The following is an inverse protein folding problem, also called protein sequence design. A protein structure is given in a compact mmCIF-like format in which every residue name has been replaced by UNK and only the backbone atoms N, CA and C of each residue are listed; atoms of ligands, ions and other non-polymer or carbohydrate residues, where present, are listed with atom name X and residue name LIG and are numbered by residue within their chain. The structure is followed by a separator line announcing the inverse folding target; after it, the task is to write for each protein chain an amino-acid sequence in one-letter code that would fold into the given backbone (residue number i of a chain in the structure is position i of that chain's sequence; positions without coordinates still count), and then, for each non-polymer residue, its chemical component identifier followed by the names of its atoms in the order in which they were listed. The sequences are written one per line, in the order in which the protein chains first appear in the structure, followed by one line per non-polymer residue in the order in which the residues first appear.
data_IF_242553580647
#
_entry.id   IF_242553580647
#
_cell.length_a   1.000
_cell.length_b   1.000
_cell.length_c   1.000
_cell.angle_alpha   90.00
_cell.angle_beta   90.00
_cell.angle_gamma   90.00
#
_symmetry.space_group_name_H-M   'P 1'
#
loop_
_entity.id
_entity.type
_entity.pdbx_description
1 polymer ?
#
# COMPACT_ATOMS: atom_id res chain seq x y z
N UNK A 1 2.40 63.31 -15.22
CA UNK A 1 1.80 62.71 -13.83
C UNK A 1 0.44 61.90 -14.21
N UNK A 2 -0.15 60.62 -13.57
CA UNK A 2 -1.35 60.05 -13.42
C UNK A 2 -1.85 58.87 -14.97
N UNK A 3 -0.82 57.53 -14.63
CA UNK A 3 -1.45 56.61 -14.70
C UNK A 3 -0.29 55.36 -14.60
N UNK A 4 0.04 55.24 -12.98
CA UNK A 4 0.37 53.77 -12.45
C UNK A 4 -0.51 53.69 -10.95
N UNK A 5 -1.33 53.32 -10.97
CA UNK A 5 -2.76 53.10 -9.72
C UNK A 5 -3.36 51.94 -10.22
N UNK A 6 -3.70 51.85 -11.45
CA UNK A 6 -4.60 50.54 -12.15
C UNK A 6 -3.98 49.08 -12.59
N UNK A 7 -2.65 48.83 -12.28
CA UNK A 7 -2.09 48.44 -12.65
C UNK A 7 -1.75 47.20 -11.57
N UNK A 8 -1.74 47.54 -10.44
CA UNK A 8 -1.16 47.22 -8.99
C UNK A 8 -2.97 46.77 -8.47
N UNK A 9 -3.93 46.68 -8.42
CA UNK A 9 -5.35 46.48 -8.03
C UNK A 9 -5.21 45.10 -9.12
N UNK A 10 -5.22 45.03 -10.32
CA UNK A 10 -5.44 43.59 -11.09
C UNK A 10 -4.26 42.14 -10.85
N UNK A 11 -3.76 42.84 -10.37
CA UNK A 11 -2.49 41.91 -10.00
C UNK A 11 -2.90 40.86 -8.82
N UNK A 12 -4.03 41.86 -7.35
CA UNK A 12 -4.12 40.84 -6.37
C UNK A 12 -5.43 40.15 -6.38
N UNK A 13 -6.45 40.18 -7.44
CA UNK A 13 -7.65 39.28 -8.15
C UNK A 13 -6.69 38.00 -8.36
N UNK A 14 -5.94 38.15 -9.48
CA UNK A 14 -5.38 36.88 -10.29
C UNK A 14 -4.79 35.74 -9.25
N UNK A 15 -3.84 36.37 -8.05
CA UNK A 15 -3.60 35.15 -7.01
C UNK A 15 -4.81 34.45 -6.24
N UNK A 16 -5.99 35.03 -6.15
CA UNK A 16 -7.05 34.18 -5.56
C UNK A 16 -7.60 33.42 -6.33
N UNK A 17 -7.33 33.10 -7.61
CA UNK A 17 -7.84 32.08 -8.38
C UNK A 17 -7.41 31.01 -8.53
N UNK A 18 -6.05 30.80 -8.40
CA UNK A 18 -4.78 29.82 -8.84
C UNK A 18 -5.08 28.95 -7.06
N UNK A 19 -5.21 29.86 -5.95
CA UNK A 19 -5.81 29.10 -4.81
C UNK A 19 -7.23 28.58 -4.81
N UNK A 20 -8.20 28.75 -5.27
CA UNK A 20 -9.46 27.76 -5.14
C UNK A 20 -9.75 26.67 -5.48
N UNK A 21 -8.51 26.67 -6.85
CA UNK A 21 -8.86 25.30 -7.30
C UNK A 21 -7.85 24.18 -6.93
N UNK A 22 -6.96 24.96 -6.00
CA UNK A 22 -6.21 23.90 -5.21
C UNK A 22 -6.60 23.05 -3.68
N UNK A 23 -7.20 24.17 -3.27
CA UNK A 23 -8.22 23.73 -1.77
C UNK A 23 -9.79 23.27 -2.52
N UNK A 24 -10.44 23.03 -3.33
CA UNK A 24 -11.97 22.27 -3.44
C UNK A 24 -11.80 21.15 -4.34
N UNK A 25 -10.90 20.48 -4.02
CA UNK A 25 -11.14 18.78 -3.98
C UNK A 25 -10.25 17.63 -2.71
N UNK A 26 -10.86 18.07 -1.37
CA UNK A 26 -11.10 16.56 -0.64
C UNK A 26 -11.74 15.55 -1.02
N UNK A 27 -11.37 14.87 -2.32
CA UNK A 27 -12.42 14.07 -2.97
C UNK A 27 -11.46 13.70 -3.81
N UNK A 28 -11.10 12.60 -3.41
CA UNK A 28 -10.78 11.17 -3.54
C UNK A 28 -9.73 10.45 -2.67
N UNK A 29 -10.59 10.11 -1.68
CA UNK A 29 -10.13 8.69 -0.21
C UNK A 29 -11.31 8.36 -0.02
N UNK A 30 -12.62 8.66 0.32
CA UNK A 30 -13.56 7.85 0.49
C UNK A 30 -13.47 6.23 -0.43
N UNK A 31 -12.95 5.95 -0.92
CA UNK A 31 -13.06 4.21 -0.89
C UNK A 31 -13.62 4.01 0.51
N UNK A 32 -14.56 2.84 0.83
CA UNK A 32 -14.98 2.64 1.63
C UNK A 32 -13.48 1.74 2.38
N UNK A 33 -13.43 1.98 3.73
CA UNK A 33 -12.20 1.18 4.23
C UNK A 33 -12.50 -0.39 3.49
N UNK A 34 -11.59 -0.65 2.87
CA UNK A 34 -11.21 -2.09 2.56
C UNK A 34 -11.12 -3.33 3.61
N UNK A 35 -12.61 -3.75 3.45
CA UNK A 35 -12.89 -4.67 4.22
C UNK A 35 -11.75 -4.94 5.08
N UNK A 36 -10.89 -5.18 5.94
CA UNK A 36 -10.15 -6.50 6.83
C UNK A 36 -9.55 -7.56 5.86
N UNK A 37 -10.91 -8.24 5.96
CA UNK A 37 -11.10 -9.20 4.97
C UNK A 37 -10.26 -9.60 3.83
N UNK A 38 -10.92 -7.91 3.22
CA UNK A 38 -10.35 -7.84 1.72
C UNK A 38 -8.54 -7.65 1.66
N UNK A 39 -7.99 -6.57 2.59
CA UNK A 39 -6.81 -6.95 2.51
C UNK A 39 -5.96 -8.06 3.26
N UNK A 40 -6.69 -8.78 4.37
CA UNK A 40 -6.17 -10.03 4.29
C UNK A 40 -5.95 -11.14 3.44
N UNK A 41 -7.12 -11.33 2.39
CA UNK A 41 -6.95 -11.78 0.83
C UNK A 41 -5.99 -11.70 0.18
N UNK A 42 -5.84 -10.20 0.28
CA UNK A 42 -4.91 -9.29 -1.04
C UNK A 42 -2.99 -9.66 -0.15
N UNK A 43 -3.46 -9.91 1.17
CA UNK A 43 -1.63 -10.32 1.81
C UNK A 43 -1.86 -12.03 1.82
N UNK A 44 -2.54 -12.65 1.66
CA UNK A 44 -2.46 -14.28 1.18
C UNK A 44 -2.45 -14.19 -0.13
N UNK A 45 -2.82 -13.72 -1.02
CA UNK A 45 -2.25 -13.64 -2.88
C UNK A 45 -1.37 -13.21 -2.84
N UNK A 46 -0.36 -12.00 -1.98
CA UNK A 46 0.80 -11.48 -1.90
C UNK A 46 1.75 -12.44 -1.17
N UNK A 47 2.14 -13.26 -0.45
CA UNK A 47 2.25 -14.49 -0.10
C UNK A 47 2.37 -15.87 -1.38
N UNK A 48 1.40 -15.86 -1.93
CA UNK A 48 1.20 -17.01 -2.98
C UNK A 48 1.96 -16.41 -3.85
N UNK A 49 1.72 -15.23 -4.58
CA UNK A 49 3.25 -14.85 -5.36
C UNK A 49 4.45 -14.88 -5.20
N UNK A 50 4.94 -14.34 -3.83
CA UNK A 50 6.08 -14.06 -3.47
C UNK A 50 6.75 -16.04 -3.07
N UNK A 51 6.36 -16.60 -2.86
CA UNK A 51 6.39 -18.16 -2.93
C UNK A 51 6.89 -18.45 -4.23
N UNK A 52 5.89 -18.85 -5.47
CA UNK A 52 6.26 -18.85 -6.70
C UNK A 52 7.60 -17.94 -7.26
N UNK A 53 7.85 -16.57 -6.92
CA UNK A 53 8.50 -15.53 -7.80
C UNK A 53 10.17 -16.23 -6.70
N UNK A 54 9.76 -16.89 -5.53
CA UNK A 54 11.13 -17.18 -4.70
C UNK A 54 11.62 -18.37 -5.35
N UNK A 55 10.53 -19.26 -6.09
CA UNK A 55 10.90 -20.59 -6.53
C UNK A 55 10.97 -20.44 -7.86
N UNK A 56 11.06 -19.40 -8.67
CA UNK A 56 10.84 -19.02 -10.40
C UNK A 56 12.29 -18.44 -10.29
N UNK A 57 12.46 -17.74 -9.18
CA UNK A 57 14.02 -16.94 -8.93
C UNK A 57 15.38 -18.38 -8.85
N UNK A 58 14.86 -19.87 -7.55
CA UNK A 58 15.74 -20.53 -7.64
C UNK A 58 16.10 -21.41 -8.81
N UNK A 59 14.84 -21.73 -9.74
CA UNK A 59 14.78 -21.94 -10.59
C UNK A 59 16.02 -21.73 -11.69
N UNK A 60 15.13 -20.34 -11.91
CA UNK A 60 16.66 -19.35 -13.56
C UNK A 60 17.68 -19.63 -12.52
N UNK A 61 18.41 -19.52 -11.32
CA UNK A 61 19.56 -20.05 -10.81
C UNK A 61 20.25 -20.82 -11.47
N UNK A 62 19.43 -21.92 -10.97
CA UNK A 62 19.61 -23.43 -11.15
C UNK A 62 20.22 -23.56 -12.84
N UNK A 63 19.18 -23.20 -13.69
CA UNK A 63 19.34 -23.21 -15.03
C UNK A 63 20.49 -21.75 -15.70
N UNK A 64 21.01 -21.66 -15.05
CA UNK A 64 22.25 -20.55 -14.96
C UNK A 64 21.62 -19.16 -15.90
N UNK A 65 20.06 -18.90 -15.89
CA UNK A 65 19.47 -17.89 -16.56
C UNK A 65 19.81 -16.52 -15.62
N UNK A 66 20.16 -16.33 -14.48
CA UNK A 66 19.79 -15.72 -13.43
C UNK A 66 21.42 -15.85 -12.67
N UNK A 67 22.23 -15.33 -12.67
CA UNK A 67 24.02 -15.75 -12.08
C UNK A 67 23.57 -14.81 -10.41
N UNK A 68 22.62 -13.76 -10.19
CA UNK A 68 22.45 -13.01 -9.09
C UNK A 68 21.79 -14.37 -7.70
N UNK A 69 22.68 -14.87 -7.36
CA UNK A 69 22.53 -15.89 -6.06
C UNK A 69 21.87 -14.73 -4.70
N UNK A 70 22.19 -13.54 -4.85
CA UNK A 70 21.67 -12.82 -3.31
C UNK A 70 20.56 -11.98 -3.90
N UNK A 71 19.80 -12.44 -4.76
CA UNK A 71 18.41 -12.25 -5.05
C UNK A 71 17.30 -13.43 -4.99
N UNK A 72 17.88 -14.11 -5.37
CA UNK A 72 17.33 -15.76 -4.75
C UNK A 72 17.32 -15.72 -3.26
N UNK A 73 18.19 -15.83 -2.42
CA UNK A 73 18.46 -15.76 -0.69
C UNK A 73 17.68 -14.75 -0.42
N UNK A 74 17.46 -13.54 -0.63
CA UNK A 74 16.66 -12.64 -0.15
C UNK A 74 15.25 -13.00 -0.57
N UNK A 75 15.01 -13.23 -1.81
CA UNK A 75 13.45 -13.77 -2.16
C UNK A 75 13.14 -15.23 -1.31
N UNK A 76 14.15 -15.85 -0.84
CA UNK A 76 13.76 -16.91 -0.10
C UNK A 76 13.57 -16.45 1.75
N UNK A 77 14.26 -15.69 1.60
CA UNK A 77 14.10 -14.63 2.93
C UNK A 77 12.47 -13.67 3.35
N UNK A 78 12.09 -13.58 2.24
CA UNK A 78 11.17 -12.35 2.36
C UNK A 78 10.07 -13.54 2.25
N UNK A 79 9.83 -14.55 1.55
CA UNK A 79 9.02 -15.67 1.19
C UNK A 79 8.65 -16.12 2.74
N UNK A 80 9.49 -16.11 3.26
CA UNK A 80 9.62 -17.19 4.73
C UNK A 80 9.15 -16.28 5.91
N UNK A 81 9.50 -15.25 5.91
CA UNK A 81 9.17 -13.78 6.68
C UNK A 81 7.54 -13.35 6.70
N UNK A 82 7.40 -13.33 4.94
CA UNK A 82 6.07 -13.10 4.99
C UNK A 82 5.12 -14.28 5.49
N UNK A 83 5.19 -15.52 5.33
CA UNK A 83 4.29 -16.61 5.48
C UNK A 83 4.51 -16.37 7.07
N UNK A 84 5.47 -16.74 7.95
CA UNK A 84 5.49 -16.20 9.35
C UNK A 84 4.32 -15.16 9.62
N UNK A 85 4.37 -13.93 9.27
CA UNK A 85 3.78 -12.67 9.28
C UNK A 85 2.27 -13.08 9.13
N UNK A 86 1.69 -14.03 8.17
CA UNK A 86 0.31 -14.52 7.81
C UNK A 86 -0.22 -15.77 9.04
N UNK A 87 0.88 -16.12 9.29
CA UNK A 87 0.37 -17.38 10.56
C UNK A 87 -0.24 -16.39 11.55
N UNK A 88 0.59 -15.49 12.22
CA UNK A 88 0.44 -14.97 13.06
C UNK A 88 -0.90 -14.05 13.13
N UNK A 89 -0.86 -13.32 11.54
CA UNK A 89 -2.45 -12.62 11.73
C UNK A 89 -3.85 -13.55 11.30
N UNK A 90 -3.43 -14.76 10.99
CA UNK A 90 -4.34 -15.66 10.86
C UNK A 90 -4.47 -16.25 12.68
N UNK A 91 -3.82 -16.28 13.05
CA UNK A 91 -4.08 -17.03 14.72
C UNK A 91 -4.60 -15.55 15.55
N UNK A 92 -4.44 -14.07 15.66
CA UNK A 92 -4.61 -13.36 16.27
C UNK A 92 -6.25 -13.02 15.42
N UNK A 93 -6.33 -13.37 14.39
CA UNK A 93 -7.98 -13.01 13.65
C UNK A 93 -8.62 -14.63 14.15
N UNK A 94 -8.39 -16.00 14.50
CA UNK A 94 -8.54 -16.72 15.07
C UNK A 94 -9.25 -16.36 16.51
N UNK A 95 -8.27 -16.07 17.70
CA UNK A 95 -8.44 -15.59 18.88
C UNK A 95 -9.19 -14.22 19.03
N UNK A 96 -9.38 -13.43 18.32
CA UNK A 96 -10.17 -12.22 18.34
C UNK A 96 -11.59 -12.61 17.90
N UNK A 97 -11.61 -13.42 16.91
CA UNK A 97 -13.58 -14.36 16.98
C UNK A 97 -13.79 -15.17 18.23
N UNK A 98 -12.78 -15.89 18.62
CA UNK A 98 -12.62 -16.68 20.34
C UNK A 98 -13.10 -15.49 21.33
N UNK A 99 -12.64 -14.74 21.30
CA UNK A 99 -12.83 -13.06 22.20
C UNK A 99 -14.15 -12.69 21.99
N UNK A 100 -14.59 -12.44 21.10
CA UNK A 100 -15.98 -12.16 20.87
C UNK A 100 -16.82 -13.27 21.04
N UNK A 101 -16.56 -14.84 20.85
CA UNK A 101 -17.50 -15.92 21.63
C UNK A 101 -17.56 -15.79 22.74
N UNK A 102 -16.83 -15.87 23.58
CA UNK A 102 -16.27 -15.79 24.93
C UNK A 102 -16.82 -14.51 25.84
N UNK A 103 -16.96 -13.39 25.57
CA UNK A 103 -17.66 -12.27 25.88
C UNK A 103 -18.96 -12.55 26.51
N UNK A 104 -19.25 -12.70 27.64
CA UNK A 104 -20.42 -12.53 28.42
C UNK A 104 -21.55 -11.73 28.07
N UNK A 105 -22.50 -11.73 27.68
CA UNK A 105 -23.75 -11.31 27.49
C UNK A 105 -24.41 -10.14 28.45
#
# INVERSE_FOLDING_TARGET
MKISAATTQAQLNNTNLLIKDAVANPQKGNSAPESFMDRLEDGLQQVARTQNDAANLAKNYELGLENDLAKVMVGQQVSSLAFQLTLNVRNKALSAYKDIMNMPV
#
